data_IF_393345920577
#
_entry.id   IF_393345920577
#
_cell.length_a   1.000
_cell.length_b   1.000
_cell.length_c   1.000
_cell.angle_alpha   90.00
_cell.angle_beta   90.00
_cell.angle_gamma   90.00
#
_symmetry.space_group_name_H-M   'P 1'
#
loop_
_entity.id
_entity.type
_entity.pdbx_description
1 polymer ?
#
# COMPACT_ATOMS: atom_id res chain seq x y z
N UNK A 1 6.15 9.43 15.48
CA UNK A 1 6.88 8.29 14.80
C UNK A 1 6.12 8.15 13.74
N UNK A 2 5.46 8.30 12.66
CA UNK A 2 4.18 7.45 12.05
C UNK A 2 5.32 6.55 11.75
N UNK A 3 4.90 5.37 12.12
CA UNK A 3 5.75 4.33 10.61
C UNK A 3 4.57 4.36 9.97
N UNK A 4 4.51 4.60 8.88
CA UNK A 4 4.13 4.14 7.49
C UNK A 4 4.80 2.95 6.98
N UNK A 5 3.63 1.70 7.20
CA UNK A 5 4.34 0.54 6.84
C UNK A 5 3.76 0.64 5.15
N UNK A 6 4.57 0.80 4.28
CA UNK A 6 4.84 0.35 2.67
C UNK A 6 4.51 -0.72 2.26
N UNK A 7 2.92 -1.32 1.69
CA UNK A 7 2.89 -2.27 1.42
C UNK A 7 4.17 -3.40 0.91
N UNK A 8 4.54 -2.13 0.06
CA UNK A 8 5.66 -3.35 -0.51
C UNK A 8 7.41 -3.78 0.70
N UNK A 9 7.26 -3.19 1.29
CA UNK A 9 8.08 -2.97 2.02
C UNK A 9 7.86 -4.31 3.09
N UNK A 10 6.64 -4.02 3.29
CA UNK A 10 6.12 -5.81 4.41
C UNK A 10 6.00 -6.87 3.39
N UNK A 11 5.97 -6.72 2.17
CA UNK A 11 5.84 -8.17 1.35
C UNK A 11 6.81 -8.65 1.57
N UNK A 12 8.10 -7.45 1.52
CA UNK A 12 9.38 -8.65 1.58
C UNK A 12 9.76 -8.78 3.17
N UNK A 13 9.10 -8.72 3.82
CA UNK A 13 10.03 -8.67 5.25
C UNK A 13 8.46 -10.34 5.70
N UNK A 14 7.20 -9.87 4.93
CA UNK A 14 6.44 -10.94 5.11
C UNK A 14 7.40 -12.58 4.34
N UNK A 15 7.85 -12.26 3.11
CA UNK A 15 7.91 -13.50 2.48
C UNK A 15 9.57 -14.09 3.21
N UNK A 16 10.33 -13.20 3.59
CA UNK A 16 11.46 -13.61 4.02
C UNK A 16 10.74 -14.31 5.80
N UNK A 17 9.86 -14.08 6.50
CA UNK A 17 9.55 -14.55 7.68
C UNK A 17 9.07 -16.04 7.32
N UNK A 18 8.22 -15.91 5.89
CA UNK A 18 7.45 -17.68 5.88
C UNK A 18 8.74 -18.35 5.09
N UNK A 19 9.92 -17.25 4.48
CA UNK A 19 10.81 -18.69 4.12
C UNK A 19 11.83 -18.99 5.15
N UNK A 20 11.79 -18.26 6.32
CA UNK A 20 12.58 -18.78 7.45
C UNK A 20 11.33 -19.94 8.27
N UNK A 21 10.33 -19.70 8.23
CA UNK A 21 9.15 -20.70 8.54
C UNK A 21 9.09 -21.88 7.84
N UNK A 22 9.94 -22.42 6.93
CA UNK A 22 10.29 -23.11 5.72
C UNK A 22 8.89 -22.99 4.44
N UNK A 23 8.56 -22.18 4.34
CA UNK A 23 7.67 -22.31 3.28
C UNK A 23 8.27 -22.14 2.11
N UNK A 24 8.03 -22.45 0.87
CA UNK A 24 8.73 -22.19 -0.72
C UNK A 24 8.21 -21.10 -1.58
N UNK A 25 8.52 -20.70 -2.36
CA UNK A 25 7.90 -19.57 -3.73
C UNK A 25 6.33 -19.79 -3.94
N UNK A 26 6.39 -20.97 -3.90
CA UNK A 26 5.26 -22.20 -4.98
C UNK A 26 4.53 -22.55 -3.36
N UNK A 27 4.20 -22.01 -2.51
CA UNK A 27 3.18 -22.51 -1.56
C UNK A 27 2.77 -20.92 -0.77
N UNK A 28 3.22 -20.24 -1.29
CA UNK A 28 2.64 -18.39 -0.73
C UNK A 28 1.99 -18.09 -2.42
N UNK A 29 1.11 -17.04 -1.66
CA UNK A 29 0.81 -16.57 -3.10
C UNK A 29 -0.03 -15.15 -2.38
N UNK A 30 -0.31 -14.28 -3.10
CA UNK A 30 -1.23 -13.37 -3.05
C UNK A 30 -3.03 -13.36 -3.39
N UNK A 31 -3.54 -12.67 -2.99
CA UNK A 31 -4.76 -12.51 -3.48
C UNK A 31 -5.67 -11.28 -3.24
N UNK A 32 -6.72 -10.49 -3.94
CA UNK A 32 -7.25 -9.77 -3.73
C UNK A 32 -7.99 -9.73 -2.75
N UNK A 33 -8.09 -8.39 -1.85
CA UNK A 33 -9.24 -8.68 -0.62
C UNK A 33 -10.76 -8.86 -1.49
N UNK A 34 -11.67 -9.99 -0.88
CA UNK A 34 -12.70 -9.61 -1.35
C UNK A 34 -14.03 -9.85 -0.58
N UNK A 35 -14.86 -9.12 -0.33
CA UNK A 35 -15.61 -8.62 0.73
C UNK A 35 -17.08 -9.41 0.09
N UNK A 36 -17.40 -9.59 -0.74
CA UNK A 36 -18.71 -10.73 -0.84
C UNK A 36 -19.75 -9.92 -1.32
N UNK A 37 -19.08 -8.81 -2.41
CA UNK A 37 -20.37 -8.02 -3.34
C UNK A 37 -20.45 -8.51 -4.62
N UNK A 38 -21.17 -8.21 -5.65
CA UNK A 38 -21.56 -8.49 -6.91
C UNK A 38 -20.25 -7.82 -7.64
N UNK A 39 -19.58 -8.01 -8.74
CA UNK A 39 -18.90 -7.60 -9.69
C UNK A 39 -17.11 -7.55 -8.83
N UNK A 40 -16.84 -8.44 -7.93
CA UNK A 40 -15.93 -8.40 -7.57
C UNK A 40 -14.62 -9.37 -8.07
N UNK A 41 -14.70 -10.37 -8.67
CA UNK A 41 -14.45 -11.33 -9.21
C UNK A 41 -13.19 -10.82 -10.22
N UNK A 42 -13.23 -10.09 -10.40
CA UNK A 42 -12.22 -9.02 -11.82
C UNK A 42 -11.57 -8.19 -10.86
N UNK A 43 -11.51 -7.97 -10.06
CA UNK A 43 -10.90 -7.32 -9.06
C UNK A 43 -9.24 -7.93 -8.93
N UNK A 44 -8.55 -6.78 -8.98
CA UNK A 44 -6.97 -7.29 -8.78
C UNK A 44 -6.85 -6.83 -7.28
N UNK A 45 -5.30 -6.95 -6.83
CA UNK A 45 -4.74 -5.91 -5.28
C UNK A 45 -5.42 -4.53 -5.41
N UNK A 46 -5.00 -4.49 -4.02
CA UNK A 46 -5.43 -2.84 -3.73
C UNK A 46 -3.99 -2.44 -3.58
N UNK A 47 -3.80 -1.32 -4.67
CA UNK A 47 -2.98 -0.73 -5.06
C UNK A 47 -2.53 0.97 -4.93
N UNK A 48 -1.94 1.52 -5.16
CA UNK A 48 -1.74 3.55 -4.80
C UNK A 48 -0.47 3.64 -4.52
N UNK A 49 0.00 4.66 -5.12
CA UNK A 49 1.25 5.48 -4.73
C UNK A 49 1.35 5.87 -3.03
N UNK A 50 2.85 5.05 -2.64
CA UNK A 50 2.67 4.75 -1.03
C UNK A 50 4.06 5.76 -0.59
N UNK A 51 5.12 5.71 -1.97
CA UNK A 51 6.31 6.28 -1.59
C UNK A 51 6.67 7.29 -2.45
N UNK A 52 6.40 8.78 -1.98
CA UNK A 52 7.09 9.97 -2.44
C UNK A 52 7.98 10.26 -2.67
N UNK A 53 9.16 10.74 -3.53
CA UNK A 53 10.12 11.30 -3.24
C UNK A 53 9.86 13.06 -3.69
N UNK A 54 10.14 13.93 -2.46
CA UNK A 54 10.21 15.32 -2.76
C UNK A 54 11.35 15.92 -2.75
N UNK A 55 12.03 16.94 -3.29
CA UNK A 55 12.62 18.14 -3.59
C UNK A 55 12.34 19.22 -2.77
N UNK A 56 12.91 19.46 -1.88
CA UNK A 56 12.71 20.87 -0.86
C UNK A 56 12.86 22.13 -1.32
N UNK A 57 11.44 22.67 -1.65
CA UNK A 57 12.15 23.87 -2.06
C UNK A 57 12.54 25.14 -0.93
N UNK A 58 12.89 24.51 0.14
CA UNK A 58 13.59 25.92 1.18
C UNK A 58 15.30 25.36 1.32
N UNK A 59 15.50 24.20 0.38
CA UNK A 59 17.05 23.81 -0.19
C UNK A 59 17.55 24.96 -1.01
N UNK A 60 19.32 24.80 -1.23
CA UNK A 60 20.11 26.09 -2.02
C UNK A 60 19.40 24.96 -3.38
N UNK A 61 19.60 26.43 -4.83
CA UNK A 61 19.69 25.55 -5.67
C UNK A 61 20.36 24.20 -6.00
N UNK A 62 21.96 24.38 -5.78
CA UNK A 62 22.59 23.02 -6.05
C UNK A 62 22.14 22.17 -5.12
N UNK A 63 21.71 22.07 -4.02
CA UNK A 63 21.15 21.18 -3.10
C UNK A 63 20.19 20.61 -3.36
N UNK A 64 18.96 21.31 -4.72
CA UNK A 64 18.06 21.04 -5.14
C UNK A 64 18.35 19.63 -6.50
N UNK A 65 19.18 20.68 -7.35
CA UNK A 65 19.86 19.73 -8.32
C UNK A 65 20.61 18.75 -8.11
N UNK A 66 21.47 18.73 -6.92
CA UNK A 66 21.83 16.96 -6.83
C UNK A 66 20.91 16.47 -6.20
N UNK A 67 19.57 16.35 -5.34
CA UNK A 67 18.93 16.25 -5.20
C UNK A 67 18.22 15.23 -6.52
N UNK A 68 17.70 16.08 -7.33
CA UNK A 68 17.11 15.55 -8.87
C UNK A 68 18.12 14.72 -9.50
N UNK A 69 19.36 14.75 -9.69
CA UNK A 69 20.02 14.48 -10.33
C UNK A 69 20.48 12.95 -9.66
N UNK A 70 20.14 12.93 -7.89
CA UNK A 70 19.94 11.34 -6.89
C UNK A 70 19.18 10.85 -7.66
N UNK A 71 17.71 11.46 -7.89
CA UNK A 71 16.41 10.55 -7.60
C UNK A 71 16.41 10.13 -9.62
N UNK A 72 17.06 11.41 -10.43
CA UNK A 72 17.22 10.63 -11.89
C UNK A 72 17.97 9.33 -12.50
N UNK A 73 19.26 9.54 -11.08
CA UNK A 73 20.09 8.27 -11.32
C UNK A 73 19.25 6.71 -10.39
N UNK A 74 18.66 7.46 -9.57
CA UNK A 74 17.92 5.62 -9.00
C UNK A 74 16.77 5.49 -9.78
N UNK A 75 16.43 5.93 -10.66
CA UNK A 75 15.38 5.26 -11.19
C UNK A 75 15.88 5.36 -13.01
N UNK A 76 17.06 5.44 -13.49
CA UNK A 76 17.26 5.03 -15.17
C UNK A 76 19.21 4.46 -14.45
N UNK A 77 19.81 4.23 -13.46
CA UNK A 77 20.97 3.17 -13.50
C UNK A 77 20.87 2.41 -13.29
N UNK A 78 21.59 0.95 -13.78
CA UNK A 78 21.04 0.13 -13.64
C UNK A 78 21.78 -0.52 -12.37
N UNK A 79 22.35 -0.20 -11.95
CA UNK A 79 23.07 -0.50 -10.43
C UNK A 79 21.84 -0.03 -9.17
N UNK A 80 21.05 1.15 -9.46
CA UNK A 80 19.89 1.55 -8.87
C UNK A 80 18.60 0.53 -9.40
N UNK A 81 18.19 0.83 -9.88
CA UNK A 81 17.03 -0.32 -10.30
C UNK A 81 17.26 -1.86 -9.90
N UNK A 82 18.51 -2.19 -10.23
CA UNK A 82 18.40 -3.36 -9.73
C UNK A 82 18.44 -3.76 -7.84
N UNK A 83 18.88 -2.48 -7.29
CA UNK A 83 18.96 -2.51 -5.76
C UNK A 83 17.08 -2.32 -5.12
N UNK A 84 16.39 -1.29 -6.13
CA UNK A 84 15.13 -1.10 -5.74
C UNK A 84 13.92 -2.63 -6.01
N UNK A 85 14.28 -3.41 -7.27
CA UNK A 85 13.77 -4.41 -7.37
C UNK A 85 13.79 -5.56 -6.41
N UNK A 86 15.43 -5.58 -6.37
CA UNK A 86 16.00 -6.43 -5.99
C UNK A 86 16.55 -7.05 -4.22
N UNK A 87 16.58 -5.87 -4.20
CA UNK A 87 16.95 -5.60 -2.50
C UNK A 87 15.78 -4.87 -1.71
N UNK A 88 15.04 -3.78 -2.34
CA UNK A 88 13.54 -3.35 -1.71
C UNK A 88 13.34 -3.91 -1.88
N UNK A 89 12.34 -4.72 -3.13
CA UNK A 89 11.40 -5.50 -3.50
C UNK A 89 10.31 -4.47 -3.89
N UNK A 90 10.71 -3.34 -4.52
CA UNK A 90 9.51 -2.40 -4.92
C UNK A 90 9.33 -2.92 -6.57
N UNK A 91 7.89 -2.50 -6.96
CA UNK A 91 7.89 -1.98 -8.07
C UNK A 91 8.00 -0.78 -8.60
N UNK A 92 8.50 -0.49 -9.24
CA UNK A 92 8.94 1.08 -10.11
C UNK A 92 7.94 1.12 -10.99
N UNK A 93 6.97 2.33 -11.35
CA UNK A 93 6.53 2.73 -12.04
C UNK A 93 6.73 3.19 -13.39
N UNK A 94 8.32 2.98 -13.59
CA UNK A 94 9.47 3.70 -14.67
C UNK A 94 9.20 2.69 -15.51
N UNK A 95 9.57 3.10 -16.71
CA UNK A 95 10.04 2.22 -17.86
C UNK A 95 11.26 1.27 -18.07
N UNK A 96 12.35 1.84 -17.09
CA UNK A 96 13.70 1.72 -16.50
C UNK A 96 13.42 0.49 -15.64
N UNK A 97 12.42 0.23 -15.28
CA UNK A 97 12.24 -0.55 -13.96
C UNK A 97 12.55 -2.15 -14.43
N UNK A 98 13.19 -2.75 -13.41
CA UNK A 98 14.08 -4.05 -13.60
C UNK A 98 12.60 -4.69 -12.87
N UNK A 99 12.50 -6.25 -13.52
CA UNK A 99 11.88 -7.25 -12.88
C UNK A 99 12.64 -7.67 -11.52
N UNK A 100 11.53 -8.06 -10.96
CA UNK A 100 11.80 -8.45 -9.38
C UNK A 100 11.72 -9.65 -9.49
N UNK A 101 12.67 -10.73 -8.43
CA UNK A 101 12.46 -12.04 -8.35
C UNK A 101 11.67 -12.26 -6.70
N UNK A 102 11.25 -11.17 -6.25
CA UNK A 102 9.88 -11.32 -5.39
C UNK A 102 8.51 -11.57 -6.01
N UNK A 103 8.23 -12.77 -5.42
CA UNK A 103 7.50 -13.76 -6.02
C UNK A 103 5.76 -12.94 -5.55
N UNK A 104 5.94 -12.21 -4.58
CA UNK A 104 4.52 -11.22 -4.47
C UNK A 104 4.36 -10.47 -5.72
N UNK A 105 5.59 -9.87 -5.75
CA UNK A 105 5.37 -8.53 -6.69
C UNK A 105 4.89 -9.25 -7.96
N UNK A 106 5.84 -10.07 -8.45
CA UNK A 106 5.64 -11.17 -9.87
C UNK A 106 4.27 -11.02 -9.84
N UNK A 107 3.46 -11.94 -8.68
CA UNK A 107 2.08 -12.01 -9.47
C UNK A 107 1.12 -10.69 -9.36
N UNK A 108 1.90 -9.55 -8.67
CA UNK A 108 0.92 -8.32 -9.08
C UNK A 108 1.15 -7.73 -10.12
N UNK A 109 2.13 -8.26 -10.61
CA UNK A 109 2.29 -7.71 -12.54
C UNK A 109 1.38 -8.58 -13.30
N UNK A 110 1.46 -10.08 -12.97
CA UNK A 110 1.06 -11.18 -13.42
C UNK A 110 -0.95 -10.66 -13.73
N UNK A 111 -1.42 -10.35 -12.36
CA UNK A 111 -2.53 -9.98 -12.24
C UNK A 111 -3.05 -8.76 -12.88
N UNK A 112 -2.34 -7.82 -13.40
CA UNK A 112 -2.86 -6.72 -13.79
C UNK A 112 -2.38 -6.43 -15.52
N UNK A 113 -1.53 -7.68 -15.86
CA UNK A 113 -1.55 -8.27 -17.31
C UNK A 113 -2.47 -9.04 -17.45
N UNK A 114 -3.28 -9.78 -17.26
CA UNK A 114 -4.65 -10.83 -16.96
C UNK A 114 -6.02 -9.59 -16.98
N UNK A 115 -5.77 -8.47 -16.79
CA UNK A 115 -6.55 -7.13 -16.75
C UNK A 115 -7.74 -7.16 -15.71
N UNK A 116 -7.00 -7.79 -14.38
CA UNK A 116 -7.48 -7.29 -13.17
C UNK A 116 -7.52 -5.75 -12.58
N UNK A 117 -8.90 -5.28 -12.61
CA UNK A 117 -8.82 -4.16 -11.99
C UNK A 117 -8.39 -3.59 -10.63
N UNK A 118 -6.92 -3.45 -10.47
CA UNK A 118 -6.63 -2.53 -9.28
C UNK A 118 -7.20 -1.51 -8.43
N UNK A 119 -7.62 -2.12 -7.23
CA UNK A 119 -8.64 -1.09 -6.73
C UNK A 119 -7.53 -0.17 -5.85
N UNK A 120 -7.97 1.49 -6.06
CA UNK A 120 -6.82 2.26 -5.56
C UNK A 120 -7.14 2.21 -3.70
N UNK A 121 -6.04 2.66 -3.03
CA UNK A 121 -5.87 3.44 -2.09
C UNK A 121 -6.22 4.15 -1.51
N UNK A 122 -7.81 3.90 -1.03
CA UNK A 122 -8.48 5.66 -0.88
C UNK A 122 -7.80 6.53 0.50
N UNK A 123 -6.67 6.19 0.92
CA UNK A 123 -6.20 6.93 2.23
C UNK A 123 -6.31 8.42 2.18
N UNK A 124 -6.10 9.17 1.32
CA UNK A 124 -6.22 10.61 1.40
C UNK A 124 -7.56 11.28 1.98
N UNK A 125 -8.53 9.96 1.31
CA UNK A 125 -10.00 10.47 2.12
C UNK A 125 -10.34 9.94 3.64
N UNK A 126 -9.28 9.64 4.01
CA UNK A 126 -9.72 9.14 5.63
C UNK A 126 -9.60 10.30 6.39
N UNK A 127 -10.45 10.80 6.98
CA UNK A 127 -10.94 12.09 7.86
C UNK A 127 -9.57 12.65 9.05
N UNK A 128 -9.55 11.04 9.44
CA UNK A 128 -8.13 11.22 11.34
C UNK A 128 -8.53 9.86 11.43
N UNK A 129 -7.09 10.07 11.98
CA UNK A 129 -6.94 8.29 12.88
C UNK A 129 -7.73 8.46 14.14
N UNK A 130 -8.32 9.32 14.70
CA UNK A 130 -9.61 9.20 15.66
C UNK A 130 -10.78 8.50 14.81
N UNK A 131 -11.25 8.69 13.66
CA UNK A 131 -11.96 8.39 13.08
C UNK A 131 -11.69 6.87 12.90
N UNK A 132 -10.19 6.21 12.53
CA UNK A 132 -10.45 4.75 12.28
C UNK A 132 -10.42 4.12 13.65
N UNK A 133 -9.32 4.73 14.63
CA UNK A 133 -9.68 3.90 15.88
C UNK A 133 -11.41 3.93 16.73
N UNK A 134 -12.02 5.00 15.97
CA UNK A 134 -13.33 5.11 16.61
C UNK A 134 -14.23 3.90 16.04
N UNK A 135 -14.04 3.53 14.62
CA UNK A 135 -14.66 2.68 13.82
C UNK A 135 -14.46 0.99 14.41
N UNK A 136 -12.72 1.28 14.62
CA UNK A 136 -11.96 -0.03 14.83
C UNK A 136 -13.07 -0.41 16.06
N UNK A 137 -12.63 0.27 17.31
CA UNK A 137 -13.36 0.07 18.51
C UNK A 137 -14.96 -0.72 18.22
N UNK A 138 -16.07 0.05 17.44
CA UNK A 138 -17.18 -0.33 16.99
C UNK A 138 -17.22 -1.57 16.68
N UNK A 139 -16.39 -1.92 15.08
CA UNK A 139 -16.34 -3.68 14.78
C UNK A 139 -16.44 -4.40 15.80
N UNK A 140 -14.92 -3.99 16.63
CA UNK A 140 -14.63 -5.07 17.91
C UNK A 140 -15.91 -5.72 18.92
N UNK A 141 -16.78 -4.04 19.07
CA UNK A 141 -17.84 -4.20 19.96
C UNK A 141 -18.96 -5.41 18.91
N UNK A 142 -19.31 -5.26 17.82
CA UNK A 142 -20.39 -5.76 17.21
C UNK A 142 -19.71 -7.30 16.96
N UNK A 143 -18.23 -7.59 16.98
CA UNK A 143 -17.97 -8.95 16.84
C UNK A 143 -18.03 -9.51 18.36
N UNK A 144 -18.04 -8.68 19.46
CA UNK A 144 -18.75 -9.60 20.79
C UNK A 144 -19.86 -9.78 20.59
N UNK A 145 -20.70 -8.91 20.46
CA UNK A 145 -21.97 -8.83 20.58
C UNK A 145 -22.86 -8.11 18.84
N UNK A 146 -23.34 -9.14 17.93
CA UNK A 146 -23.93 -9.01 16.95
C UNK A 146 -25.01 -7.71 16.81
N UNK A 147 -25.67 -7.89 18.03
CA UNK A 147 -26.81 -6.70 18.36
C UNK A 147 -26.60 -4.78 18.03
N UNK A 148 -25.10 -5.01 17.86
CA UNK A 148 -24.38 -3.64 17.93
C UNK A 148 -24.28 -2.82 16.40
N UNK A 149 -24.56 -3.39 15.35
CA UNK A 149 -24.36 -3.06 14.35
C UNK A 149 -24.82 -1.63 13.84
N UNK A 150 -25.43 -0.91 14.17
CA UNK A 150 -25.92 0.50 14.70
C UNK A 150 -24.86 1.29 14.82
N UNK A 151 -24.47 0.35 16.28
CA UNK A 151 -22.77 1.61 16.59
C UNK A 151 -21.62 1.19 15.30
N UNK A 152 -21.88 0.53 14.56
CA UNK A 152 -20.44 0.41 13.45
C UNK A 152 -21.06 1.40 12.21
N UNK A 153 -22.52 1.25 11.98
CA UNK A 153 -22.89 2.57 10.98
C UNK A 153 -22.49 4.04 11.17
N UNK A 154 -23.03 4.15 12.76
CA UNK A 154 -22.59 5.16 13.10
C UNK A 154 -21.43 5.84 12.88
N UNK A 155 -20.47 5.06 13.96
CA UNK A 155 -18.80 5.24 13.59
C UNK A 155 -18.61 5.54 12.65
N UNK A 156 -19.06 4.68 11.08
CA UNK A 156 -18.23 5.06 9.78
C UNK A 156 -19.04 6.29 9.38
N UNK A 157 -19.95 6.43 9.40
CA UNK A 157 -21.20 7.37 8.76
C UNK A 157 -21.23 8.62 9.33
N UNK A 158 -21.62 8.75 10.67
CA UNK A 158 -21.93 10.13 11.42
C UNK A 158 -20.06 10.10 12.08
N UNK A 159 -19.16 9.28 12.49
CA UNK A 159 -17.68 9.69 12.78
C UNK A 159 -17.30 10.43 11.79
N UNK A 160 -17.70 9.80 10.27
CA UNK A 160 -16.81 10.26 9.18
C UNK A 160 -17.18 11.93 8.85
N UNK A 161 -18.53 12.37 8.55
CA UNK A 161 -18.69 13.50 8.99
C UNK A 161 -18.29 14.39 9.74
N UNK A 162 -18.43 13.89 11.25
CA UNK A 162 -17.76 14.84 12.01
C UNK A 162 -16.24 15.02 12.03
N UNK A 163 -15.90 14.02 12.15
CA UNK A 163 -13.99 14.54 11.83
C UNK A 163 -13.81 15.10 10.39
N UNK A 164 -14.62 15.05 9.27
CA UNK A 164 -14.42 15.63 7.99
C UNK A 164 -14.46 17.20 8.35
N UNK A 165 -15.85 17.72 8.88
CA UNK A 165 -16.05 18.91 9.00
C UNK A 165 -15.09 19.57 10.04
N UNK A 166 -14.29 18.84 10.90
CA UNK A 166 -13.24 19.09 11.90
C UNK A 166 -12.27 19.64 11.56
N UNK A 167 -11.71 18.88 9.87
CA UNK A 167 -10.51 18.84 9.19
C UNK A 167 -10.46 20.35 7.94
N UNK A 168 -11.43 20.79 8.46
CA UNK A 168 -12.14 22.18 7.18
C UNK A 168 -11.74 23.22 7.79
#
# INVERSE_FOLDING_TARGET
STQGYSSAASDVYKRQDLTKAGMTDDQIGMMPIYIGVDGEENQGLCSGGENYWCVSSQASEDAQKATEDFMYWCVTSDTATSIIADKMGLTAPFKSAKETTNVFSQQAVAMAKDGKKTVAWDFVYIPSEEWKKNLKQALIAYAADNSKWDGVKNAFVDGWKTEKAASE
#
